data_IF_138420605716
#
_entry.id   IF_138420605716
#
_cell.length_a   1.000
_cell.length_b   1.000
_cell.length_c   1.000
_cell.angle_alpha   90.00
_cell.angle_beta   90.00
_cell.angle_gamma   90.00
#
_symmetry.space_group_name_H-M   'P 1'
#
loop_
_entity.id
_entity.type
_entity.pdbx_description
1 polymer ?
#
# COMPACT_ATOMS: atom_id res chain seq x y z
N UNK A 1 -5.40 -42.70 -5.24
CA UNK A 1 -4.14 -42.46 -4.40
C UNK A 1 -5.12 -41.80 -3.49
N UNK A 2 -5.26 -42.04 -2.56
CA UNK A 2 -5.67 -41.68 -1.65
C UNK A 2 -4.80 -40.71 -0.42
N UNK A 3 -5.49 -39.21 -0.62
CA UNK A 3 -4.70 -38.35 0.45
C UNK A 3 -4.84 -38.57 2.15
N UNK A 4 -4.59 -39.97 2.65
CA UNK A 4 -5.23 -40.04 3.64
C UNK A 4 -3.98 -41.12 4.47
N UNK A 5 -2.49 -41.21 4.30
CA UNK A 5 -1.64 -41.59 4.72
C UNK A 5 -0.65 -40.67 5.08
N UNK A 6 -0.68 -40.45 6.46
CA UNK A 6 -0.13 -39.54 7.08
C UNK A 6 1.46 -39.99 7.15
N UNK A 7 2.07 -40.71 6.90
CA UNK A 7 3.41 -41.19 6.56
C UNK A 7 3.83 -40.99 5.36
N UNK A 8 3.03 -40.88 4.31
CA UNK A 8 3.71 -40.12 2.85
C UNK A 8 4.68 -39.14 2.69
N UNK A 9 5.86 -38.79 2.81
CA UNK A 9 6.63 -38.18 2.61
C UNK A 9 6.38 -37.14 1.84
N UNK A 10 5.59 -37.19 0.66
CA UNK A 10 4.75 -36.34 -0.02
C UNK A 10 3.59 -35.64 0.37
N UNK A 11 3.06 -36.03 1.52
CA UNK A 11 1.74 -35.18 2.10
C UNK A 11 2.20 -33.81 2.22
N UNK A 12 3.22 -33.43 2.67
CA UNK A 12 3.57 -31.72 2.91
C UNK A 12 3.66 -31.19 1.99
N UNK A 13 4.31 -31.67 0.66
CA UNK A 13 3.95 -31.25 -0.42
C UNK A 13 2.26 -30.91 -1.82
N UNK A 14 1.31 -31.90 -0.87
CA UNK A 14 0.11 -31.87 -1.47
C UNK A 14 -0.08 -30.67 -0.54
N UNK A 15 0.16 -29.91 0.54
CA UNK A 15 -0.34 -28.77 0.84
C UNK A 15 -0.61 -27.81 0.05
N UNK A 16 0.53 -27.55 -0.49
CA UNK A 16 1.33 -26.54 -1.45
C UNK A 16 0.78 -26.62 -3.08
N UNK A 17 0.36 -27.86 -3.54
CA UNK A 17 -0.28 -27.79 -4.30
C UNK A 17 -1.36 -28.06 -4.95
N UNK A 18 -2.32 -28.30 -3.61
CA UNK A 18 -3.65 -28.26 -3.37
C UNK A 18 -4.25 -26.81 -2.65
N UNK A 19 -3.41 -26.06 -2.16
CA UNK A 19 -3.45 -24.53 -1.95
C UNK A 19 -3.99 -23.54 -2.95
N UNK A 20 -5.65 -23.51 -2.81
CA UNK A 20 -5.95 -22.53 -4.18
C UNK A 20 -5.60 -21.16 -3.76
N UNK A 21 -4.62 -20.80 -2.70
CA UNK A 21 -4.58 -19.72 -2.20
C UNK A 21 -2.90 -19.29 -2.58
N UNK A 22 -2.51 -18.75 -3.48
CA UNK A 22 -1.38 -18.49 -3.39
C UNK A 22 -1.21 -16.77 -3.46
N UNK A 23 -1.45 -16.67 -2.44
CA UNK A 23 -0.94 -14.99 -1.68
C UNK A 23 0.14 -14.35 -2.08
N UNK A 24 1.36 -14.97 -2.79
CA UNK A 24 2.68 -14.23 -3.63
C UNK A 24 2.06 -13.40 -3.90
N UNK A 25 1.64 -13.50 -5.55
CA UNK A 25 1.54 -12.71 -6.73
C UNK A 25 0.83 -12.05 -5.96
N UNK A 26 -0.39 -11.66 -5.15
CA UNK A 26 -1.21 -10.52 -4.72
C UNK A 26 -0.80 -9.43 -3.84
N UNK A 27 0.52 -10.74 -2.75
CA UNK A 27 1.34 -9.52 -2.21
C UNK A 27 2.49 -8.81 -2.25
N UNK A 28 2.75 -9.48 -3.95
CA UNK A 28 3.92 -8.94 -4.81
C UNK A 28 3.64 -7.64 -5.42
N UNK A 29 2.20 -7.37 -5.42
CA UNK A 29 1.79 -6.97 -6.29
C UNK A 29 1.12 -5.09 -6.10
N UNK A 30 0.55 -5.72 -4.54
CA UNK A 30 0.34 -4.91 -3.28
C UNK A 30 1.26 -3.92 -2.72
N UNK A 31 2.19 -5.12 -2.02
CA UNK A 31 3.57 -4.17 -1.20
C UNK A 31 4.60 -3.47 -2.54
N UNK A 32 4.52 -3.92 -3.53
CA UNK A 32 5.77 -4.23 -4.50
C UNK A 32 7.42 -4.46 -3.74
N UNK A 33 6.89 -5.91 -3.35
CA UNK A 33 7.97 -6.90 -3.52
C UNK A 33 8.48 -7.73 -4.43
N UNK A 34 9.65 -8.51 -4.20
CA UNK A 34 10.14 -9.41 -5.35
C UNK A 34 8.93 -10.95 -4.98
N UNK A 35 9.36 -11.88 -5.68
CA UNK A 35 8.37 -12.68 -6.00
C UNK A 35 8.57 -13.40 -4.58
N UNK A 36 9.71 -14.06 -3.77
CA UNK A 36 9.74 -14.95 -3.13
C UNK A 36 9.57 -13.90 -1.49
N UNK A 37 8.62 -13.29 -1.17
CA UNK A 37 8.48 -12.42 -0.29
C UNK A 37 8.58 -13.57 1.36
N UNK A 38 8.00 -14.93 1.23
CA UNK A 38 8.45 -15.55 2.65
C UNK A 38 9.98 -15.91 2.60
N UNK A 39 10.72 -15.32 1.61
CA UNK A 39 12.45 -15.65 1.48
C UNK A 39 12.75 -14.62 2.37
N UNK A 40 12.59 -13.81 3.09
CA UNK A 40 12.98 -12.26 3.60
C UNK A 40 12.23 -11.41 2.85
N UNK A 41 11.70 -11.59 1.46
CA UNK A 41 11.52 -10.58 0.67
C UNK A 41 10.70 -9.63 1.04
N UNK A 42 9.86 -9.51 2.47
CA UNK A 42 9.37 -8.28 3.08
C UNK A 42 10.53 -7.32 3.76
N UNK A 43 11.63 -7.29 3.65
CA UNK A 43 13.20 -5.97 3.58
C UNK A 43 12.88 -5.71 2.36
N UNK A 44 12.20 -5.97 1.35
CA UNK A 44 12.56 -5.56 -0.41
C UNK A 44 11.08 -4.74 -0.36
N UNK A 45 10.17 -4.91 0.25
CA UNK A 45 8.69 -4.13 -0.08
C UNK A 45 8.49 -2.71 -0.41
N UNK A 46 8.04 -1.83 -1.02
CA UNK A 46 7.95 -0.36 -1.02
C UNK A 46 7.09 0.08 -0.09
N UNK A 47 5.98 -0.77 0.00
CA UNK A 47 5.13 -0.50 1.14
C UNK A 47 4.08 -1.11 1.74
N UNK A 48 3.67 -0.94 2.91
CA UNK A 48 2.95 -1.31 3.99
C UNK A 48 1.70 -0.22 4.32
N UNK A 49 0.07 -1.41 4.06
CA UNK A 49 -0.41 -0.30 4.51
C UNK A 49 -1.61 -0.41 5.69
N UNK A 50 -2.18 0.20 6.07
CA UNK A 50 -2.42 0.45 7.58
C UNK A 50 -4.00 1.22 7.92
N UNK A 51 -5.15 0.44 8.52
CA UNK A 51 -6.57 0.94 8.17
C UNK A 51 -6.67 1.58 9.34
N UNK A 52 -6.83 3.16 9.36
CA UNK A 52 -6.59 4.12 10.73
C UNK A 52 -7.83 3.68 10.80
N UNK A 53 -9.41 3.98 10.63
CA UNK A 53 -10.48 3.82 11.01
C UNK A 53 -10.00 2.57 12.21
N UNK A 54 -10.05 1.47 11.33
CA UNK A 54 -9.91 -0.03 12.11
C UNK A 54 -8.49 -0.27 13.33
N UNK A 55 -7.46 0.79 13.11
CA UNK A 55 -6.21 1.10 13.92
C UNK A 55 -5.53 -0.77 12.79
N UNK A 56 -5.67 -1.32 12.27
CA UNK A 56 -5.30 -2.55 12.22
C UNK A 56 -4.08 -2.50 10.82
N UNK A 57 -3.27 -3.31 10.18
CA UNK A 57 -2.22 -3.40 9.36
C UNK A 57 -3.32 -3.85 8.16
N UNK A 58 -3.21 -3.70 7.23
CA UNK A 58 -3.83 -4.12 5.90
C UNK A 58 -4.57 -2.78 5.14
N UNK A 59 -5.01 -2.86 3.75
CA UNK A 59 -6.00 -2.02 3.23
C UNK A 59 -7.37 -2.43 3.80
N UNK A 60 -8.02 -0.81 4.04
CA UNK A 60 -9.18 -0.72 4.65
C UNK A 60 -10.16 -1.54 3.22
N UNK A 61 -11.39 -1.77 4.20
CA UNK A 61 -12.52 -2.90 3.25
C UNK A 61 -12.63 -1.76 2.12
N UNK A 62 -12.95 -2.71 0.96
CA UNK A 62 -13.48 -2.01 -1.02
C UNK A 62 -12.00 -0.92 -1.09
N UNK A 63 -10.97 -1.12 -0.48
CA UNK A 63 -9.81 -0.51 -1.05
C UNK A 63 -8.66 -1.29 -1.51
N UNK A 64 -8.31 -1.13 -2.74
CA UNK A 64 -7.70 -2.05 -3.14
C UNK A 64 -5.92 -1.49 -3.56
N UNK A 65 -5.17 -2.10 -3.61
CA UNK A 65 -3.20 -1.42 -4.27
C UNK A 65 -2.88 -2.08 -5.06
N UNK A 66 -2.13 -1.47 -6.00
CA UNK A 66 -1.32 -2.07 -7.18
C UNK A 66 -0.18 -1.27 -7.23
N UNK A 67 1.34 -1.74 -6.92
CA UNK A 67 2.26 -1.18 -7.42
C UNK A 67 2.49 -1.89 -8.53
N UNK A 68 2.44 -0.37 -9.64
CA UNK A 68 2.30 -0.61 -11.20
C UNK A 68 3.87 -0.98 -11.52
N UNK A 69 4.88 -0.36 -10.96
CA UNK A 69 6.18 0.32 -11.31
C UNK A 69 7.39 0.36 -9.96
N UNK A 70 7.67 -0.36 -10.32
CA UNK A 70 9.19 -0.21 -8.71
C UNK A 70 10.46 -0.05 -9.76
N UNK A 71 10.74 1.01 -8.92
CA UNK A 71 12.44 2.04 -9.97
C UNK A 71 13.45 2.00 -8.43
N UNK A 72 15.00 2.20 -8.44
CA UNK A 72 15.81 2.57 -7.65
C UNK A 72 15.58 3.55 -6.23
N UNK A 73 14.91 4.35 -6.60
CA UNK A 73 14.74 5.68 -5.38
C UNK A 73 12.51 5.99 -5.87
N UNK A 74 12.07 5.43 -6.71
CA UNK A 74 11.15 5.80 -6.92
C UNK A 74 9.86 3.98 -6.96
N UNK A 75 8.63 4.84 -6.78
CA UNK A 75 7.61 3.73 -6.97
C UNK A 75 6.26 4.10 -7.89
N UNK A 76 5.56 3.16 -8.70
CA UNK A 76 4.33 3.80 -8.91
C UNK A 76 3.38 3.14 -8.31
N UNK A 77 2.27 3.83 -7.48
CA UNK A 77 1.58 3.28 -6.66
C UNK A 77 -0.32 3.76 -6.91
N UNK A 78 -1.06 2.53 -7.48
CA UNK A 78 -2.34 2.94 -7.66
C UNK A 78 -3.63 2.72 -7.26
N UNK A 79 -4.04 3.26 -6.19
CA UNK A 79 -4.93 3.28 -5.30
C UNK A 79 -6.28 3.00 -5.81
N UNK A 80 -7.27 1.90 -5.18
CA UNK A 80 -8.47 2.33 -5.85
C UNK A 80 -9.64 1.97 -5.06
N UNK A 81 -10.47 2.98 -4.82
CA UNK A 81 -11.75 2.84 -3.68
C UNK A 81 -12.88 2.32 -4.56
N UNK A 82 -13.45 0.79 -4.36
CA UNK A 82 -14.33 0.42 -4.66
C UNK A 82 -16.02 0.65 -4.70
N UNK A 83 -15.49 1.42 -3.10
CA UNK A 83 -16.99 2.47 -2.34
C UNK A 83 -17.30 2.87 -3.20
N UNK A 84 -19.22 2.59 -3.27
CA UNK A 84 -19.78 4.16 -4.30
C UNK A 84 -20.28 5.22 -3.12
N UNK A 85 -20.23 5.10 -2.17
CA UNK A 85 -20.52 5.79 -1.34
C UNK A 85 -19.80 6.91 -0.31
N UNK A 86 -18.79 5.72 0.28
CA UNK A 86 -17.78 6.44 1.19
C UNK A 86 -16.25 6.27 0.88
N UNK A 87 -16.06 7.85 1.06
CA UNK A 87 -14.68 7.82 1.36
C UNK A 87 -13.89 6.42 1.89
N UNK A 88 -13.01 6.44 1.29
CA UNK A 88 -11.75 5.26 2.56
C UNK A 88 -10.31 6.11 2.57
N UNK A 89 -10.11 6.05 3.98
CA UNK A 89 -8.81 6.11 4.30
C UNK A 89 -7.69 5.42 5.16
N UNK A 90 -6.61 5.65 4.08
CA UNK A 90 -4.99 4.50 4.16
C UNK A 90 -3.97 5.42 4.62
N UNK A 91 -3.52 4.82 5.63
CA UNK A 91 -2.11 5.25 5.79
C UNK A 91 -0.60 4.36 5.19
N UNK A 92 -0.21 4.98 4.16
CA UNK A 92 1.05 4.09 3.48
C UNK A 92 2.38 4.60 4.11
N UNK A 93 2.67 3.60 4.46
CA UNK A 93 4.16 2.99 5.11
C UNK A 93 5.32 2.79 4.56
N UNK A 94 6.28 3.73 3.85
CA UNK A 94 7.43 3.22 3.77
C UNK A 94 8.21 2.21 3.93
N UNK A 95 8.21 0.90 3.23
CA UNK A 95 9.24 -0.36 3.90
C UNK A 95 8.23 -1.06 4.29
N UNK A 96 8.21 -2.44 5.12
CA UNK A 96 7.69 -3.42 5.43
C UNK A 96 7.56 -3.05 7.04
N UNK A 97 8.94 -2.08 7.50
CA UNK A 97 9.15 -1.73 8.99
C UNK A 97 9.39 -0.24 9.12
N UNK A 98 8.79 0.67 7.97
CA UNK A 98 9.00 1.83 8.21
C UNK A 98 10.47 2.31 7.87
N UNK A 99 11.18 1.38 7.29
CA UNK A 99 12.96 1.18 7.10
C UNK A 99 13.19 2.77 5.76
N UNK A 100 11.99 2.94 5.11
CA UNK A 100 12.09 3.66 3.90
C UNK A 100 11.56 4.71 4.20
N UNK A 101 12.13 6.30 3.60
CA UNK A 101 11.46 7.23 3.87
C UNK A 101 10.95 7.76 2.65
N UNK A 102 9.50 8.10 2.66
CA UNK A 102 8.53 9.00 1.57
C UNK A 102 9.49 10.41 1.71
N UNK A 103 10.06 10.65 0.55
CA UNK A 103 10.64 12.08 0.11
C UNK A 103 9.43 12.72 -0.53
N UNK A 104 8.66 12.48 -1.18
CA UNK A 104 7.80 13.29 -1.63
C UNK A 104 6.75 12.36 -2.58
N UNK A 105 5.52 12.88 -3.12
CA UNK A 105 4.59 12.34 -3.78
C UNK A 105 3.71 13.39 -4.94
N UNK A 106 3.85 12.79 -6.27
CA UNK A 106 3.23 13.14 -7.48
C UNK A 106 1.65 12.90 -7.74
N UNK A 107 0.66 12.70 -6.93
CA UNK A 107 -0.37 12.94 -8.18
C UNK A 107 -0.74 12.61 -9.76
N UNK A 108 -0.80 12.02 -10.36
CA UNK A 108 -1.18 11.82 -11.91
C UNK A 108 -2.04 13.13 -11.79
N UNK A 109 -3.25 13.85 -11.02
CA UNK A 109 -3.68 14.80 -11.08
C UNK A 109 -3.13 16.32 -10.67
N UNK A 110 -1.94 16.07 -10.31
CA UNK A 110 -0.89 17.05 -10.10
C UNK A 110 0.31 17.60 -10.86
N UNK A 111 0.52 18.63 -11.05
CA UNK A 111 1.75 19.24 -11.94
C UNK A 111 3.06 19.58 -10.60
N UNK A 112 2.58 19.32 -9.65
CA UNK A 112 3.55 20.06 -8.23
C UNK A 112 3.73 18.50 -7.64
N UNK A 113 5.00 18.28 -6.95
CA UNK A 113 5.17 17.60 -6.01
C UNK A 113 4.46 17.57 -4.59
N UNK A 114 4.19 16.72 -3.89
CA UNK A 114 4.00 17.30 -2.53
C UNK A 114 5.46 17.01 -1.22
N UNK A 115 6.18 17.18 -0.63
CA UNK A 115 6.86 16.97 0.45
C UNK A 115 6.59 16.36 1.40
N UNK A 116 6.64 15.12 1.93
CA UNK A 116 6.16 14.41 2.66
C UNK A 116 7.24 14.41 4.26
N UNK A 117 8.34 13.98 3.44
CA UNK A 117 9.51 14.00 4.66
C UNK A 117 9.60 12.77 5.74
N UNK A 118 8.40 11.79 5.58
CA UNK A 118 8.67 11.19 6.68
C UNK A 118 8.46 9.52 6.19
N UNK A 119 8.23 8.17 7.05
CA UNK A 119 7.68 6.98 6.74
C UNK A 119 6.09 6.94 6.46
N UNK A 120 5.40 7.60 7.20
CA UNK A 120 3.87 7.54 6.64
C UNK A 120 3.15 8.63 5.87
N UNK A 121 2.36 8.13 5.03
CA UNK A 121 1.58 9.00 4.29
C UNK A 121 -0.14 8.93 4.29
N UNK A 122 -0.93 10.06 5.01
CA UNK A 122 -2.19 9.40 4.81
C UNK A 122 -2.56 10.00 3.81
N UNK A 123 -3.78 8.99 3.29
CA UNK A 123 -4.39 8.96 1.57
C UNK A 123 -5.68 9.03 1.82
N UNK A 124 -6.58 9.57 1.44
CA UNK A 124 -8.04 9.75 1.68
C UNK A 124 -8.79 9.79 -0.24
N UNK A 125 -8.87 8.39 -0.18
CA UNK A 125 -9.50 8.23 -1.82
C UNK A 125 -11.35 8.50 -1.87
N UNK A 126 -12.03 8.88 -2.76
CA UNK A 126 -13.19 9.40 -2.75
C UNK A 126 -13.78 8.20 -3.05
N UNK A 127 -15.66 8.12 -2.90
CA UNK A 127 -16.00 7.18 -3.54
C UNK A 127 -15.84 6.87 -5.05
N UNK A 128 -15.74 5.58 -5.77
CA UNK A 128 -15.92 5.21 -7.03
C UNK A 128 -14.69 5.65 -7.80
N UNK A 129 -13.33 5.96 -7.13
CA UNK A 129 -12.58 6.96 -7.68
C UNK A 129 -10.99 5.61 -7.43
N UNK A 130 -9.97 6.57 -8.31
CA UNK A 130 -8.86 5.88 -8.63
C UNK A 130 -7.56 6.70 -8.65
N UNK A 131 -6.81 6.72 -8.10
CA UNK A 131 -5.64 7.56 -7.43
C UNK A 131 -4.59 6.72 -7.64
N UNK A 132 -3.03 7.92 -8.93
CA UNK A 132 -2.23 7.11 -9.31
C UNK A 132 -1.29 8.33 -8.28
N UNK A 133 -0.36 7.67 -8.35
CA UNK A 133 0.53 8.17 -6.80
C UNK A 133 2.30 7.41 -7.80
N UNK A 134 3.18 8.87 -8.15
CA UNK A 134 4.42 8.80 -8.40
C UNK A 134 4.96 9.07 -6.87
N UNK A 135 5.67 8.23 -6.29
CA UNK A 135 6.34 8.23 -4.87
C UNK A 135 7.77 8.03 -5.20
N UNK A 136 8.22 9.36 -4.36
CA UNK A 136 9.56 9.03 -4.30
C UNK A 136 10.34 8.90 -2.94
N UNK A 137 11.46 7.95 -2.62
CA UNK A 137 11.64 7.83 -0.89
C UNK A 137 13.10 7.52 -1.47
N UNK A 138 13.83 7.30 -0.03
CA UNK A 138 15.09 7.05 0.32
C UNK A 138 14.76 5.55 0.84
N UNK A 139 15.71 4.60 0.64
CA UNK A 139 15.03 3.20 1.08
C UNK A 139 16.22 3.22 2.06
N UNK A 140 15.95 2.41 3.07
CA UNK A 140 17.15 2.08 4.54
C UNK A 140 17.19 3.51 5.00
N UNK A 141 16.32 4.13 5.19
CA UNK A 141 17.08 5.74 5.82
C UNK A 141 16.39 5.85 7.30
N UNK A 142 15.79 4.96 7.84
CA UNK A 142 15.55 4.62 9.29
C UNK A 142 15.57 3.70 9.52
N UNK A 143 15.52 3.08 10.91
CA UNK A 143 15.82 2.00 11.67
C UNK A 143 14.48 1.04 11.28
N UNK A 144 14.40 -0.08 11.56
CA UNK A 144 13.15 -0.95 11.00
C UNK A 144 12.29 -0.55 12.63
N UNK A 145 11.07 -0.18 12.12
CA UNK A 145 10.25 -0.80 13.46
C UNK A 145 8.76 -1.78 13.50
N UNK A 146 8.37 -2.04 14.34
CA UNK A 146 7.38 -2.50 14.55
C UNK A 146 6.25 -1.58 15.01
N UNK A 147 6.61 -0.25 15.07
CA UNK A 147 5.44 1.12 15.55
C UNK A 147 4.32 1.04 14.29
N UNK A 148 3.46 1.36 15.29
CA UNK A 148 1.89 1.90 14.23
C UNK A 148 1.89 3.53 14.18
N UNK A 149 1.28 3.68 13.10
CA UNK A 149 0.80 5.19 12.95
C UNK A 149 0.23 5.41 13.64
N UNK A 150 -0.79 5.04 14.39
CA UNK A 150 -1.68 5.79 15.55
C UNK A 150 -1.10 5.98 17.01
N UNK A 151 0.36 5.20 17.20
CA UNK A 151 1.28 5.75 18.13
C UNK A 151 2.31 6.69 18.02
N UNK A 152 2.61 7.16 16.89
CA UNK A 152 3.31 8.25 16.52
C UNK A 152 2.51 9.13 15.52
N UNK A 153 1.49 9.49 16.07
CA UNK A 153 0.43 10.04 14.96
C UNK A 153 1.10 11.52 14.54
N UNK A 154 1.73 12.06 14.61
CA UNK A 154 2.28 13.34 14.27
C UNK A 154 3.64 13.23 13.53
N UNK A 155 4.09 12.56 12.54
CA UNK A 155 4.32 12.37 11.82
C UNK A 155 3.92 11.74 10.22
N UNK A 156 2.76 12.11 9.86
CA UNK A 156 1.84 11.90 8.61
C UNK A 156 1.71 13.19 7.78
N UNK A 157 1.83 12.76 6.94
CA UNK A 157 1.56 13.81 5.71
C UNK A 157 0.10 13.30 5.20
N UNK A 158 -0.79 14.45 4.89
CA UNK A 158 -2.51 13.94 5.04
C UNK A 158 -1.89 14.30 3.24
N UNK A 159 -2.69 13.41 2.61
CA UNK A 159 -3.49 13.56 0.85
C UNK A 159 -4.60 12.83 0.90
N UNK A 160 -5.52 14.35 0.11
CA UNK A 160 -6.43 14.33 -0.10
C UNK A 160 -6.93 14.07 -1.70
N UNK A 161 -7.48 13.17 -1.90
CA UNK A 161 -8.24 12.87 -3.57
C UNK A 161 -9.44 13.46 -3.38
N UNK A 162 -9.89 14.31 -4.51
CA UNK A 162 -10.95 14.89 -4.80
C UNK A 162 -12.25 14.07 -5.45
N UNK A 163 -13.18 14.20 -4.93
CA UNK A 163 -14.12 13.33 -5.41
C UNK A 163 -14.79 13.37 -6.64
N UNK A 164 -15.32 12.21 -7.52
CA UNK A 164 -15.27 12.66 -8.90
C UNK A 164 -16.24 13.21 -9.32
N UNK A 165 -17.14 14.11 -8.42
CA UNK A 165 -18.46 14.96 -9.04
C UNK A 165 -18.01 16.08 -8.45
N UNK A 166 -16.69 16.75 -7.48
CA UNK A 166 -16.33 17.98 -7.88
C UNK A 166 -15.73 18.45 -8.80
N UNK A 167 -16.67 18.55 -10.12
CA UNK A 167 -16.43 19.37 -11.01
C UNK A 167 -17.24 20.89 -10.77
N UNK A 168 -17.88 21.13 -10.08
CA UNK A 168 -18.60 22.01 -9.60
C UNK A 168 -17.95 23.60 -8.26
N UNK A 169 -16.78 23.43 -8.68
CA UNK A 169 -15.58 24.04 -7.29
C UNK A 169 -15.04 25.18 -7.68
N UNK A 170 -15.00 25.38 -8.63
CA UNK A 170 -13.85 26.68 -9.30
C UNK A 170 -14.78 27.75 -9.28
N UNK A 171 -15.44 28.54 -8.84
CA UNK A 171 -15.79 30.03 -8.80
C UNK A 171 -14.28 30.57 -8.56
N UNK A 172 -14.33 31.16 -9.96
CA UNK A 172 -13.11 31.91 -10.30
C UNK A 172 -13.92 33.27 -9.92
N UNK A 173 -13.45 34.14 -8.53
CA UNK A 173 -14.20 35.03 -8.48
C UNK A 173 -13.35 36.11 -9.14
N UNK A 174 -14.52 37.33 -9.39
CA UNK A 174 -14.28 38.50 -9.85
C UNK A 174 -13.05 39.27 -9.06
#
# INVERSE_FOLDING_TARGET
ETMDDPNDPMAIHIWQELSPMLLEGLAQLTLGGPMYIYHGGLMHVRFRYFDPVQKRPGLPTNLSALVERIEADCARLILANTDKLQTRDVIIQGGAFGEHQILSVLPDSKTERITVGGKYLNVSIGPSSVLRLNISMKRYANDPSYDTPWEKAREAVDLISPRRHDTTAIKIGD
#
